data_IF_049760707295
#
_entry.id   IF_049760707295
#
_cell.length_a   1.000
_cell.length_b   1.000
_cell.length_c   1.000
_cell.angle_alpha   90.00
_cell.angle_beta   90.00
_cell.angle_gamma   90.00
#
_symmetry.space_group_name_H-M   'P 1'
#
loop_
_entity.id
_entity.type
_entity.pdbx_description
1 polymer ?
#
# COMPACT_ATOMS: atom_id res chain seq x y z
N UNK A 1 -26.02 -37.26 20.32
CA UNK A 1 -25.34 -35.80 19.89
C UNK A 1 -24.52 -35.12 20.63
N UNK A 2 -25.25 -34.71 22.35
CA UNK A 2 -23.96 -34.40 23.15
C UNK A 2 -23.00 -35.00 23.50
N UNK A 3 -23.09 -36.28 23.78
CA UNK A 3 -22.35 -37.68 24.27
C UNK A 3 -20.99 -38.01 23.14
N UNK A 4 -20.78 -37.42 21.65
CA UNK A 4 -20.19 -37.42 20.94
C UNK A 4 -18.77 -36.34 21.06
N UNK A 5 -19.69 -34.97 21.71
CA UNK A 5 -18.88 -33.95 21.77
C UNK A 5 -18.20 -34.02 22.86
N UNK A 6 -18.28 -34.68 23.71
CA UNK A 6 -17.94 -34.45 25.27
C UNK A 6 -17.66 -36.01 25.76
N UNK A 7 -16.86 -35.89 26.40
CA UNK A 7 -15.85 -37.30 27.07
C UNK A 7 -17.28 -37.44 28.43
N UNK A 8 -17.07 -38.44 28.91
CA UNK A 8 -17.86 -38.94 30.35
C UNK A 8 -17.12 -37.89 31.24
N UNK A 9 -16.67 -36.87 31.48
CA UNK A 9 -15.77 -36.32 32.26
C UNK A 9 -15.71 -34.87 31.71
N UNK A 10 -17.01 -34.39 30.90
CA UNK A 10 -17.08 -33.23 30.27
C UNK A 10 -15.70 -32.53 29.45
N UNK A 11 -14.58 -33.43 29.32
CA UNK A 11 -13.86 -32.76 28.48
C UNK A 11 -14.54 -32.83 26.49
N UNK A 12 -13.44 -32.10 26.29
CA UNK A 12 -13.74 -32.10 24.64
C UNK A 12 -13.12 -33.07 23.80
N UNK A 13 -14.36 -33.86 22.98
CA UNK A 13 -13.49 -35.03 22.19
C UNK A 13 -12.93 -34.44 21.11
N UNK A 14 -11.66 -34.85 20.16
CA UNK A 14 -11.24 -34.41 19.01
C UNK A 14 -12.15 -34.24 18.03
N UNK A 15 -13.26 -34.98 17.80
CA UNK A 15 -14.91 -34.69 17.35
C UNK A 15 -15.32 -33.53 17.60
N UNK A 16 -15.75 -32.59 19.14
CA UNK A 16 -16.18 -31.78 19.61
C UNK A 16 -15.56 -30.66 19.05
N UNK A 17 -14.17 -30.76 19.42
CA UNK A 17 -12.68 -29.58 18.78
C UNK A 17 -13.40 -29.39 17.10
N UNK A 18 -13.02 -30.29 16.70
CA UNK A 18 -12.97 -30.25 15.11
C UNK A 18 -14.62 -29.19 15.03
N UNK A 19 -15.53 -29.98 15.61
CA UNK A 19 -17.55 -28.95 15.50
C UNK A 19 -16.79 -27.58 15.86
N UNK A 20 -16.16 -27.67 17.33
CA UNK A 20 -16.27 -26.31 17.48
C UNK A 20 -15.05 -25.33 16.30
N UNK A 21 -14.36 -25.64 16.07
CA UNK A 21 -13.78 -24.92 14.96
C UNK A 21 -14.48 -24.84 13.54
N UNK A 22 -15.75 -25.81 13.49
CA UNK A 22 -16.64 -25.46 12.02
C UNK A 22 -17.20 -24.02 12.93
N UNK A 23 -18.15 -24.62 13.60
CA UNK A 23 -19.31 -23.18 14.41
C UNK A 23 -18.25 -22.15 14.16
N UNK A 24 -17.06 -21.62 14.77
CA UNK A 24 -16.01 -20.73 14.95
C UNK A 24 -15.87 -20.25 13.95
N UNK A 25 -15.54 -20.84 12.50
CA UNK A 25 -15.83 -20.72 11.19
C UNK A 25 -16.41 -20.24 10.67
N UNK A 26 -17.85 -21.12 10.65
CA UNK A 26 -19.33 -20.48 10.19
C UNK A 26 -19.55 -19.15 10.35
N UNK A 27 -19.49 -18.80 11.94
CA UNK A 27 -19.59 -17.25 12.64
C UNK A 27 -18.74 -16.34 12.22
N UNK A 28 -17.72 -16.33 11.87
CA UNK A 28 -16.69 -15.50 11.13
C UNK A 28 -17.64 -15.28 9.58
N UNK A 29 -17.45 -16.40 9.11
CA UNK A 29 -17.92 -16.10 7.48
C UNK A 29 -19.46 -15.15 7.73
N UNK A 30 -19.91 -15.34 8.75
CA UNK A 30 -21.46 -14.57 8.72
C UNK A 30 -21.11 -12.95 9.04
N UNK A 31 -20.21 -12.96 9.98
CA UNK A 31 -19.44 -11.65 10.47
C UNK A 31 -18.66 -10.71 9.41
N UNK A 32 -17.80 -11.49 8.82
CA UNK A 32 -17.42 -10.98 7.13
C UNK A 32 -18.52 -10.59 5.98
N UNK A 33 -19.37 -11.40 5.53
CA UNK A 33 -20.69 -11.33 5.18
C UNK A 33 -21.64 -10.00 5.49
N UNK A 34 -21.94 -9.91 6.56
CA UNK A 34 -22.43 -8.94 7.36
C UNK A 34 -22.06 -7.25 7.41
N UNK A 35 -20.38 -7.02 7.67
CA UNK A 35 -19.46 -6.07 7.22
C UNK A 35 -20.06 -5.91 5.49
N UNK A 36 -19.95 -7.00 4.56
CA UNK A 36 -19.58 -6.66 3.04
C UNK A 36 -21.10 -6.22 2.55
N UNK A 37 -22.32 -6.71 3.37
CA UNK A 37 -23.17 -6.39 3.15
C UNK A 37 -24.12 -4.23 3.49
N UNK A 38 -23.05 -4.30 4.86
CA UNK A 38 -22.86 -2.75 5.41
C UNK A 38 -22.50 -2.30 4.55
N UNK A 39 -21.31 -2.16 4.00
CA UNK A 39 -20.51 -1.26 2.78
C UNK A 39 -21.67 -1.54 1.73
N UNK A 40 -22.06 -2.52 1.18
CA UNK A 40 -23.11 -2.56 -0.02
C UNK A 40 -24.37 -1.49 -0.07
N UNK A 41 -24.42 -1.75 1.39
CA UNK A 41 -26.05 -1.03 1.48
C UNK A 41 -25.44 0.78 1.53
N UNK A 42 -24.17 0.89 1.97
CA UNK A 42 -23.62 2.43 1.79
C UNK A 42 -23.65 2.38 0.85
N UNK A 43 -23.13 1.64 -0.26
CA UNK A 43 -22.85 1.86 -2.19
C UNK A 43 -24.29 2.18 -2.45
N UNK A 44 -25.19 1.58 -2.40
CA UNK A 44 -25.99 1.70 -2.62
C UNK A 44 -26.98 3.05 -2.53
N UNK A 45 -27.12 3.37 -1.23
CA UNK A 45 -27.14 4.63 -0.75
C UNK A 45 -26.40 6.05 -1.31
N UNK A 46 -25.19 5.92 -1.41
CA UNK A 46 -24.71 6.84 -1.76
C UNK A 46 -23.60 7.00 -3.73
N UNK A 47 -24.59 6.11 -4.16
CA UNK A 47 -24.57 5.89 -5.63
C UNK A 47 -24.78 7.58 -6.37
N UNK A 48 -23.33 7.68 -6.86
CA UNK A 48 -23.46 8.99 -7.87
C UNK A 48 -24.45 8.64 -9.20
N UNK A 49 -25.43 9.76 -9.15
CA UNK A 49 -26.14 10.47 -10.51
C UNK A 49 -25.14 10.21 -11.76
N UNK A 50 -26.04 9.52 -12.63
CA UNK A 50 -24.83 9.31 -14.10
C UNK A 50 -23.90 10.60 -14.31
N UNK A 51 -24.66 11.91 -14.67
CA UNK A 51 -24.12 12.86 -14.63
C UNK A 51 -22.37 13.25 -14.11
N UNK A 52 -23.13 12.95 -12.75
CA UNK A 52 -21.88 13.11 -11.95
C UNK A 52 -20.42 12.45 -11.92
N UNK A 53 -21.06 10.84 -12.35
CA UNK A 53 -20.40 9.88 -12.67
C UNK A 53 -19.29 9.55 -14.13
N UNK A 54 -19.76 10.52 -15.09
CA UNK A 54 -19.59 11.07 -16.27
C UNK A 54 -18.22 12.01 -16.51
N UNK A 55 -18.22 12.77 -15.48
CA UNK A 55 -17.46 13.48 -14.96
C UNK A 55 -15.60 12.72 -15.01
N UNK A 56 -15.25 12.40 -16.54
CA UNK A 56 -14.05 10.85 -16.30
C UNK A 56 -12.59 11.85 -15.90
N UNK A 57 -11.80 11.15 -14.58
CA UNK A 57 -10.40 11.14 -14.95
C UNK A 57 -9.97 10.24 -16.27
N UNK A 58 -9.81 11.49 -17.05
CA UNK A 58 -8.53 10.56 -18.40
C UNK A 58 -7.33 10.28 -17.60
N UNK A 59 -6.91 9.22 -17.85
CA UNK A 59 -5.71 8.76 -17.26
C UNK A 59 -4.55 9.74 -18.27
N UNK A 60 -4.73 10.74 -18.86
CA UNK A 60 -3.69 11.53 -18.87
C UNK A 60 -3.07 12.10 -17.82
N UNK A 61 -3.27 12.83 -16.71
CA UNK A 61 -3.43 13.73 -16.22
C UNK A 61 -2.80 12.97 -14.33
N UNK A 62 -2.30 11.89 -14.69
CA UNK A 62 -1.64 11.45 -13.04
C UNK A 62 -0.94 11.97 -13.08
N UNK A 63 0.02 12.50 -14.09
CA UNK A 63 1.79 13.49 -13.85
C UNK A 63 1.15 14.88 -14.16
N UNK A 64 0.20 15.37 -14.79
CA UNK A 64 -0.58 16.74 -14.85
C UNK A 64 -1.71 16.87 -13.80
N UNK A 65 -1.79 16.79 -12.43
CA UNK A 65 -2.52 17.25 -11.96
C UNK A 65 -2.82 19.09 -11.58
N UNK A 66 -3.73 19.10 -12.56
CA UNK A 66 -3.99 20.81 -12.94
C UNK A 66 -4.39 21.25 -11.86
N UNK A 67 -4.19 22.40 -11.04
CA UNK A 67 -4.29 23.14 -9.76
C UNK A 67 -5.60 23.43 -9.22
N UNK A 68 -6.43 23.27 -10.20
CA UNK A 68 -7.58 24.20 -10.36
C UNK A 68 -9.34 22.42 -10.05
N UNK A 69 -9.09 21.81 -9.51
CA UNK A 69 -10.26 20.69 -9.31
C UNK A 69 -10.70 20.71 -7.47
N UNK A 70 -11.26 21.72 -7.24
CA UNK A 70 -12.12 22.08 -6.10
C UNK A 70 -13.06 21.26 -5.79
N UNK A 71 -12.94 20.38 -4.38
CA UNK A 71 -13.86 19.03 -3.91
C UNK A 71 -13.48 17.86 -3.87
N UNK A 72 -14.62 17.61 -3.60
CA UNK A 72 -14.25 15.60 -3.49
C UNK A 72 -14.54 15.08 -5.11
N UNK A 73 -13.64 13.80 -5.58
CA UNK A 73 -14.00 13.24 -6.75
C UNK A 73 -14.82 12.04 -7.09
N UNK A 74 -15.31 12.06 -8.14
CA UNK A 74 -16.26 10.67 -8.14
C UNK A 74 -14.86 9.76 -8.22
N UNK A 75 -15.54 8.09 -7.54
CA UNK A 75 -14.21 7.47 -7.73
C UNK A 75 -14.76 6.32 -8.14
N UNK A 76 -14.51 5.60 -9.36
CA UNK A 76 -14.77 4.89 -10.07
C UNK A 76 -13.61 3.34 -9.32
N UNK A 77 -14.60 2.40 -8.65
CA UNK A 77 -13.99 1.55 -7.45
C UNK A 77 -13.83 -0.08 -9.03
N UNK A 78 -15.34 0.23 -9.55
CA UNK A 78 -14.90 -1.22 -9.89
C UNK A 78 -15.35 -0.97 -11.72
N UNK A 79 -15.67 -2.24 -12.82
CA UNK A 79 -15.24 -1.72 -13.82
C UNK A 79 -17.11 -1.09 -14.31
N UNK A 80 -16.44 -0.99 -15.80
CA UNK A 80 -17.98 0.08 -16.57
C UNK A 80 -19.57 -0.70 -15.93
N UNK A 81 -20.46 0.61 -15.74
CA UNK A 81 -21.36 -0.06 -15.17
C UNK A 81 -21.70 -0.32 -13.58
N UNK A 82 -20.81 -0.51 -13.20
CA UNK A 82 -20.83 -0.36 -11.38
C UNK A 82 -21.29 0.93 -11.12
N UNK A 83 -21.87 1.15 -9.78
CA UNK A 83 -22.12 2.03 -9.00
C UNK A 83 -20.34 2.95 -8.67
N UNK A 84 -20.80 4.55 -8.86
CA UNK A 84 -19.48 5.30 -8.52
C UNK A 84 -20.07 6.01 -7.07
N UNK A 85 -19.10 6.13 -6.50
CA UNK A 85 -19.10 7.04 -5.13
C UNK A 85 -18.12 8.19 -4.66
N UNK A 86 -18.33 9.01 -4.04
CA UNK A 86 -17.72 9.91 -3.77
C UNK A 86 -16.41 9.83 -3.18
N UNK A 87 -15.15 9.69 -3.17
CA UNK A 87 -13.76 9.74 -2.99
C UNK A 87 -13.81 10.05 -1.35
N UNK A 88 -14.04 10.96 -1.15
CA UNK A 88 -14.35 11.28 0.31
C UNK A 88 -14.89 10.62 1.33
N UNK A 89 -16.32 10.17 0.58
CA UNK A 89 -16.64 9.04 1.93
C UNK A 89 -16.59 7.84 1.90
N UNK A 90 -15.71 7.49 0.39
CA UNK A 90 -15.15 6.00 0.29
C UNK A 90 -14.19 5.81 1.61
N UNK A 91 -12.87 6.46 1.29
CA UNK A 91 -12.16 6.98 2.26
C UNK A 91 -12.34 6.88 3.65
N UNK A 92 -13.82 7.49 4.21
CA UNK A 92 -14.48 6.93 5.82
C UNK A 92 -14.49 5.85 6.02
N UNK A 93 -15.54 5.05 4.85
CA UNK A 93 -15.64 3.83 4.32
C UNK A 93 -14.31 2.58 5.34
N UNK A 94 -13.20 3.01 4.27
CA UNK A 94 -11.69 2.82 4.33
C UNK A 94 -11.20 2.78 5.71
N UNK A 95 -11.30 3.65 6.49
CA UNK A 95 -10.77 4.26 7.71
C UNK A 95 -11.68 3.69 8.52
N UNK A 96 -12.91 3.42 8.37
CA UNK A 96 -14.67 2.80 9.37
C UNK A 96 -13.81 1.18 9.28
N UNK A 97 -13.24 0.54 8.08
CA UNK A 97 -12.44 -0.80 8.26
C UNK A 97 -11.41 -1.19 8.66
N UNK A 98 -10.51 -0.07 9.41
CA UNK A 98 -9.20 -0.28 9.69
C UNK A 98 -8.38 -0.14 8.47
N UNK A 99 -8.69 0.16 7.02
CA UNK A 99 -8.01 0.02 6.27
C UNK A 99 -6.89 1.28 5.62
N UNK A 100 -6.13 1.10 5.23
CA UNK A 100 -5.06 2.24 4.31
C UNK A 100 -6.06 2.34 3.10
N UNK A 101 -5.92 4.28 2.33
CA UNK A 101 -6.99 4.73 1.63
C UNK A 101 -6.98 3.36 0.45
N UNK A 102 -5.83 2.61 -0.10
CA UNK A 102 -5.49 2.07 -1.31
C UNK A 102 -6.22 0.75 -1.15
N UNK A 103 -5.58 -0.10 -0.04
CA UNK A 103 -6.61 -1.58 0.87
C UNK A 103 -8.06 -1.43 1.09
N UNK A 104 -8.72 -0.35 1.30
CA UNK A 104 -10.27 0.00 1.69
C UNK A 104 -10.70 0.19 0.03
N UNK A 105 -10.28 1.31 -1.08
CA UNK A 105 -10.24 1.21 -2.40
C UNK A 105 -10.75 0.20 -2.83
N UNK A 106 -9.59 -0.83 -2.96
CA UNK A 106 -9.88 -2.39 -3.30
C UNK A 106 -10.90 -3.09 -2.54
N UNK A 107 -11.26 -3.22 -1.43
CA UNK A 107 -12.14 -3.81 -0.81
C UNK A 107 -13.22 -3.94 -1.15
N UNK A 108 -13.72 -1.94 -1.12
CA UNK A 108 -14.97 -1.65 -1.51
C UNK A 108 -15.11 -1.96 -3.02
N UNK A 109 -14.73 -1.76 -4.10
CA UNK A 109 -14.46 -2.11 -5.55
C UNK A 109 -14.43 -3.18 -5.90
N UNK A 110 -14.14 -4.55 -4.87
CA UNK A 110 -14.19 -6.17 -5.03
C UNK A 110 -15.64 -6.37 -4.98
N UNK A 111 -16.10 -5.53 -3.31
CA UNK A 111 -17.59 -5.98 -3.08
C UNK A 111 -18.50 -5.31 -4.19
N UNK A 112 -18.46 -4.49 -4.75
CA UNK A 112 -19.34 -3.51 -5.78
C UNK A 112 -18.98 -4.50 -7.03
N UNK A 113 -18.37 -4.97 -7.42
CA UNK A 113 -18.02 -5.85 -8.42
C UNK A 113 -18.52 -7.46 -8.74
N UNK A 114 -18.47 -7.61 -7.26
CA UNK A 114 -19.32 -8.89 -6.90
C UNK A 114 -20.65 -9.14 -6.93
N UNK A 115 -21.38 -7.71 -6.07
CA UNK A 115 -22.46 -7.63 -6.33
C UNK A 115 -23.64 -7.22 -7.27
N UNK A 116 -22.67 -6.14 -8.24
CA UNK A 116 -23.19 -5.64 -9.46
C UNK A 116 -22.97 -6.25 -10.69
N UNK A 117 -21.75 -6.71 -10.82
CA UNK A 117 -21.18 -7.32 -12.11
C UNK A 117 -20.78 -9.06 -11.93
N UNK A 118 -20.90 -9.88 -10.84
CA UNK A 118 -20.83 -11.41 -10.62
C UNK A 118 -21.78 -11.91 -9.91
N UNK A 119 -23.03 -11.55 -10.32
CA UNK A 119 -24.21 -11.91 -9.57
C UNK A 119 -24.43 -13.54 -9.12
N UNK A 120 -23.55 -14.42 -10.03
CA UNK A 120 -23.89 -15.53 -9.76
C UNK A 120 -23.08 -16.36 -8.57
N UNK A 121 -21.82 -15.65 -8.37
CA UNK A 121 -20.82 -15.73 -8.20
C UNK A 121 -21.41 -15.29 -6.60
N UNK A 122 -22.04 -14.13 -6.16
CA UNK A 122 -22.61 -13.34 -4.95
C UNK A 122 -23.47 -13.93 -4.63
N UNK A 123 -24.46 -14.90 -5.58
CA UNK A 123 -25.34 -15.70 -4.64
C UNK A 123 -24.65 -16.76 -3.89
N UNK A 124 -23.70 -17.25 -4.26
CA UNK A 124 -23.06 -18.19 -3.27
C UNK A 124 -22.35 -17.48 -1.97
N UNK A 125 -21.64 -16.36 -2.19
CA UNK A 125 -21.12 -15.78 -1.05
C UNK A 125 -22.57 -15.72 0.22
N UNK A 126 -23.81 -15.28 -0.08
CA UNK A 126 -25.28 -14.97 0.70
C UNK A 126 -25.58 -16.00 0.88
N UNK A 127 -25.01 -16.96 0.24
CA UNK A 127 -25.73 -18.42 0.24
C UNK A 127 -24.43 -19.15 1.77
N UNK A 128 -23.62 -18.60 1.92
CA UNK A 128 -22.45 -19.13 2.61
C UNK A 128 -21.70 -20.57 1.92
N UNK A 129 -22.04 -20.41 0.79
CA UNK A 129 -21.64 -21.95 -0.18
C UNK A 129 -19.85 -21.58 -0.45
N UNK A 130 -19.33 -20.32 -0.75
CA UNK A 130 -18.02 -19.70 -0.98
C UNK A 130 -17.75 -18.89 -0.13
N UNK A 131 -16.58 -18.50 0.39
CA UNK A 131 -15.76 -17.47 1.76
C UNK A 131 -15.63 -16.47 1.11
N UNK A 132 -16.19 -15.21 1.44
CA UNK A 132 -15.95 -13.83 0.69
C UNK A 132 -14.48 -13.66 0.10
N UNK A 133 -13.43 -13.96 1.07
CA UNK A 133 -12.27 -14.22 0.62
C UNK A 133 -11.67 -14.52 -0.81
N UNK A 134 -12.48 -15.21 -1.17
CA UNK A 134 -12.26 -16.42 -2.31
C UNK A 134 -13.05 -15.87 -4.00
N UNK A 135 -14.39 -15.25 -3.28
CA UNK A 135 -15.03 -14.51 -4.18
C UNK A 135 -14.23 -13.34 -4.42
N UNK A 136 -13.77 -12.69 -3.97
CA UNK A 136 -12.97 -11.36 -3.87
C UNK A 136 -11.84 -11.41 -4.71
N UNK A 137 -11.26 -12.83 -4.69
CA UNK A 137 -9.81 -13.12 -5.59
C UNK A 137 -10.19 -12.93 -7.36
N UNK A 138 -11.27 -13.49 -7.16
CA UNK A 138 -12.36 -13.68 -8.60
C UNK A 138 -12.67 -12.13 -8.90
N UNK A 139 -12.86 -11.36 -8.17
CA UNK A 139 -13.47 -10.23 -8.45
C UNK A 139 -12.47 -9.24 -8.63
N UNK A 140 -11.43 -9.25 -8.08
CA UNK A 140 -9.82 -8.40 -8.06
C UNK A 140 -8.99 -8.92 -9.33
N UNK A 141 -9.30 -10.30 -9.55
CA UNK A 141 -8.61 -11.16 -11.01
C UNK A 141 -9.63 -10.30 -12.29
N UNK A 142 -10.89 -10.27 -12.43
CA UNK A 142 -11.87 -10.24 -13.45
C UNK A 142 -12.11 -9.18 -13.92
N UNK A 143 -12.10 -7.77 -13.38
CA UNK A 143 -13.35 -6.89 -13.51
C UNK A 143 -13.11 -5.91 -13.41
N UNK A 144 -12.18 -5.12 -12.97
CA UNK A 144 -12.27 -3.21 -13.34
C UNK A 144 -12.14 -2.86 -14.60
N UNK A 145 -11.16 -3.54 -15.48
CA UNK A 145 -10.88 -3.38 -17.07
C UNK A 145 -12.40 -4.10 -17.92
N UNK A 146 -12.41 -5.25 -17.77
CA UNK A 146 -13.86 -5.89 -18.78
C UNK A 146 -14.81 -5.20 -19.04
N UNK A 147 -14.98 -5.30 -20.07
CA UNK A 147 -16.49 -4.90 -20.48
C UNK A 147 -17.21 -5.38 -19.18
N UNK A 148 -18.68 -5.01 -19.52
CA UNK A 148 -19.76 -6.07 -19.08
C UNK A 148 -19.84 -7.40 -19.51
N UNK A 149 -20.15 -7.83 -20.61
CA UNK A 149 -19.89 -8.67 -21.28
C UNK A 149 -19.20 -9.59 -20.72
N UNK A 150 -17.75 -9.22 -20.47
CA UNK A 150 -16.53 -9.96 -20.43
C UNK A 150 -16.78 -10.36 -18.46
N UNK A 151 -17.21 -9.62 -17.58
CA UNK A 151 -17.53 -9.71 -16.42
C UNK A 151 -18.94 -10.86 -16.43
N UNK A 152 -19.58 -10.70 -16.79
CA UNK A 152 -20.91 -11.73 -17.40
C UNK A 152 -19.89 -13.45 -17.50
N UNK A 153 -19.19 -13.13 -18.48
CA UNK A 153 -18.77 -14.96 -18.69
C UNK A 153 -17.87 -15.17 -17.82
N UNK A 154 -17.18 -14.26 -17.23
CA UNK A 154 -16.47 -15.08 -16.00
C UNK A 154 -17.29 -15.23 -14.74
N UNK A 155 -18.33 -14.53 -14.48
CA UNK A 155 -19.36 -15.26 -12.92
C UNK A 155 -20.07 -16.43 -13.92
N UNK A 156 -20.06 -16.40 -15.07
CA UNK A 156 -21.16 -17.32 -15.73
C UNK A 156 -20.26 -18.88 -15.45
N UNK A 157 -18.75 -19.11 -16.40
CA UNK A 157 -17.53 -20.04 -16.19
C UNK A 157 -17.03 -19.89 -14.78
N UNK A 158 -16.83 -19.57 -14.11
CA UNK A 158 -16.47 -19.97 -12.63
C UNK A 158 -17.21 -19.85 -11.44
N UNK A 159 -18.72 -19.36 -11.50
CA UNK A 159 -19.42 -19.69 -10.41
C UNK A 159 -20.31 -21.41 -9.72
N UNK A 160 -20.05 -21.74 -10.83
CA UNK A 160 -20.71 -23.16 -10.51
C UNK A 160 -19.37 -24.02 -9.78
N UNK A 161 -17.98 -23.74 -10.00
CA UNK A 161 -17.17 -24.14 -9.32
C UNK A 161 -16.11 -23.61 -8.15
N UNK A 162 -16.55 -21.90 -8.26
CA UNK A 162 -15.81 -20.80 -7.41
C UNK A 162 -15.07 -21.49 -6.50
N UNK A 163 -15.64 -22.44 -5.47
CA UNK A 163 -15.27 -22.84 -4.32
C UNK A 163 -13.78 -23.88 -4.52
N UNK A 164 -13.61 -24.83 -5.76
CA UNK A 164 -12.60 -25.06 -6.37
C UNK A 164 -11.91 -24.80 -7.19
N UNK A 165 -12.11 -23.67 -7.30
CA UNK A 165 -11.08 -23.02 -8.57
C UNK A 165 -9.89 -22.48 -7.95
N UNK A 166 -8.68 -22.82 -8.57
CA UNK A 166 -7.55 -22.50 -8.20
C UNK A 166 -6.71 -21.00 -8.90
N UNK A 167 -6.29 -19.90 -7.80
CA UNK A 167 -5.85 -19.12 -8.95
C UNK A 167 -5.40 -19.15 -10.22
N UNK A 168 -4.78 -19.89 -11.04
CA UNK A 168 -4.05 -20.14 -12.20
C UNK A 168 -4.99 -20.42 -13.01
N UNK A 169 -7.00 -20.93 -12.31
CA UNK A 169 -7.81 -21.45 -13.38
C UNK A 169 -8.34 -19.96 -13.64
N UNK A 170 -8.64 -18.90 -12.36
CA UNK A 170 -9.15 -17.56 -12.47
C UNK A 170 -8.53 -16.73 -13.31
N UNK A 171 -6.68 -16.69 -13.52
CA UNK A 171 -6.38 -16.30 -14.64
C UNK A 171 -6.66 -16.36 -15.65
N UNK A 172 -6.43 -17.38 -16.30
CA UNK A 172 -6.61 -18.08 -17.48
C UNK A 172 -8.37 -17.73 -17.87
N UNK A 173 -9.35 -18.02 -17.21
CA UNK A 173 -10.51 -17.20 -16.96
C UNK A 173 -10.43 -15.94 -17.83
N UNK A 174 -9.90 -15.02 -16.71
CA UNK A 174 -10.00 -13.76 -16.94
C UNK A 174 -9.78 -13.45 -17.94
N UNK A 175 -8.22 -14.16 -18.49
CA UNK A 175 -7.64 -13.81 -19.64
C UNK A 175 -8.00 -14.26 -21.03
N UNK A 176 -8.49 -15.31 -21.32
CA UNK A 176 -9.86 -15.27 -22.06
C UNK A 176 -11.17 -14.71 -22.12
N UNK A 177 -11.16 -14.38 -21.17
CA UNK A 177 -12.33 -12.65 -20.85
C UNK A 177 -11.98 -11.84 -21.69
N UNK A 178 -10.57 -11.34 -21.50
CA UNK A 178 -10.12 -9.67 -22.16
C UNK A 178 -9.88 -10.23 -23.20
N UNK A 179 -9.42 -11.29 -24.21
CA UNK A 179 -9.45 -11.82 -25.78
C UNK A 179 -10.57 -11.80 -26.35
N UNK A 180 -11.89 -12.15 -25.68
CA UNK A 180 -12.98 -12.61 -26.42
C UNK A 180 -14.04 -11.52 -26.18
N UNK A 181 -13.78 -10.26 -25.38
CA UNK A 181 -14.62 -9.07 -24.79
C UNK A 181 -13.57 -7.92 -24.93
N UNK A 182 -12.68 -7.69 -24.56
CA UNK A 182 -11.98 -6.46 -24.65
C UNK A 182 -10.58 -6.90 -25.42
N UNK A 183 -10.42 -6.97 -26.33
CA UNK A 183 -8.94 -7.10 -27.58
C UNK A 183 -8.68 -5.93 -27.94
N UNK A 184 -9.46 -4.86 -27.70
CA UNK A 184 -8.53 -3.44 -27.93
C UNK A 184 -8.22 -3.11 -27.03
N UNK A 185 -8.84 -3.60 -25.50
CA UNK A 185 -7.64 -3.11 -23.99
C UNK A 185 -6.62 -4.17 -24.24
N UNK A 186 -6.57 -5.13 -24.78
CA UNK A 186 -4.84 -5.96 -24.65
C UNK A 186 -4.06 -5.36 -24.87
N UNK A 187 -2.81 -5.04 -24.90
CA UNK A 187 -1.69 -4.12 -25.35
C UNK A 187 -1.32 -4.90 -26.71
N UNK A 188 -0.87 -3.97 -27.98
CA UNK A 188 -0.82 -4.31 -29.11
C UNK A 188 0.36 -4.74 -29.19
N UNK A 189 1.43 -5.39 -28.21
CA UNK A 189 2.50 -5.70 -27.76
C UNK A 189 2.59 -6.28 -26.41
N UNK A 190 3.00 -7.63 -26.48
CA UNK A 190 3.02 -8.07 -25.02
C UNK A 190 4.47 -7.69 -23.82
N UNK A 191 5.25 -6.33 -24.35
CA UNK A 191 5.99 -6.13 -24.26
C UNK A 191 6.03 -4.98 -23.35
N UNK A 192 4.73 -4.22 -23.38
CA UNK A 192 3.59 -3.19 -22.89
C UNK A 192 3.98 -3.55 -20.99
N UNK A 193 4.07 -4.69 -20.73
CA UNK A 193 3.88 -4.56 -18.80
C UNK A 193 4.97 -4.76 -18.40
N UNK A 194 6.05 -4.89 -19.14
CA UNK A 194 7.42 -4.34 -18.35
C UNK A 194 7.69 -3.58 -17.47
N UNK A 195 7.58 -3.54 -16.02
CA UNK A 195 7.70 -2.67 -14.91
C UNK A 195 8.83 -3.25 -14.17
N UNK A 196 9.56 -2.38 -13.19
CA UNK A 196 10.17 -2.61 -12.32
C UNK A 196 9.83 -1.97 -11.33
N UNK A 197 9.39 -2.63 -9.97
CA UNK A 197 8.76 -2.17 -8.82
C UNK A 197 10.41 -2.18 -7.91
N UNK A 198 10.67 -1.18 -7.19
CA UNK A 198 11.35 -1.44 -5.80
C UNK A 198 10.82 -0.64 -4.72
N UNK A 199 9.91 -1.72 -4.06
CA UNK A 199 9.84 -1.21 -2.37
C UNK A 199 10.54 -0.71 -1.58
N UNK A 200 10.71 0.89 -1.92
CA UNK A 200 11.27 1.20 -0.86
C UNK A 200 10.82 1.60 0.52
N UNK A 201 9.45 1.51 0.58
CA UNK A 201 8.73 1.53 1.93
C UNK A 201 8.39 0.26 2.39
N UNK A 202 8.44 -0.99 2.34
CA UNK A 202 8.53 -2.58 3.13
C UNK A 202 10.19 -2.99 3.11
N UNK A 203 10.93 -1.90 3.98
CA UNK A 203 12.75 -2.06 4.65
C UNK A 203 12.70 -3.07 5.73
N UNK A 204 13.22 -3.73 5.44
CA UNK A 204 13.63 -5.17 6.37
C UNK A 204 15.29 -5.32 6.47
N UNK A 205 15.44 -5.19 7.91
CA UNK A 205 17.05 -4.82 8.51
C UNK A 205 17.87 -4.57 7.09
N UNK A 206 17.68 -3.35 6.39
CA UNK A 206 18.48 -2.98 5.98
C UNK A 206 18.43 -3.37 4.07
N UNK A 207 17.17 -4.06 3.91
CA UNK A 207 17.19 -4.80 2.76
C UNK A 207 15.58 -4.58 2.21
N UNK A 208 15.56 -4.08 0.73
CA UNK A 208 14.62 -3.94 -0.02
C UNK A 208 14.37 -5.26 -1.03
N UNK A 209 12.88 -5.07 -1.30
CA UNK A 209 12.38 -6.18 -2.36
C UNK A 209 12.02 -5.45 -3.39
N UNK A 210 12.86 -6.01 -4.65
CA UNK A 210 12.61 -5.84 -5.79
C UNK A 210 11.74 -6.63 -6.95
N UNK A 211 10.73 -6.34 -7.50
CA UNK A 211 9.72 -6.76 -8.20
C UNK A 211 9.68 -6.57 -9.89
N UNK A 212 10.32 -7.28 -10.46
CA UNK A 212 10.38 -7.35 -11.61
C UNK A 212 9.20 -7.85 -12.73
N UNK A 213 9.02 -7.39 -14.19
CA UNK A 213 8.35 -8.06 -15.35
C UNK A 213 9.45 -7.44 -16.53
N UNK A 214 10.20 -8.56 -16.66
CA UNK A 214 11.27 -8.27 -17.78
C UNK A 214 10.90 -9.06 -19.24
N UNK A 215 10.87 -9.09 -20.43
CA UNK A 215 11.10 -10.01 -21.80
C UNK A 215 12.06 -11.20 -21.31
N UNK A 216 11.91 -11.95 -21.83
CA UNK A 216 12.68 -13.11 -21.12
C UNK A 216 13.98 -13.00 -21.50
N UNK A 217 14.33 -12.63 -22.97
CA UNK A 217 15.82 -12.20 -23.19
C UNK A 217 16.28 -11.30 -22.71
N UNK A 218 16.14 -10.43 -22.01
CA UNK A 218 16.19 -9.58 -20.94
C UNK A 218 16.62 -10.26 -19.33
N UNK A 219 15.76 -10.96 -19.31
CA UNK A 219 15.80 -11.74 -17.92
C UNK A 219 16.63 -12.62 -17.98
N UNK A 220 16.90 -13.39 -18.72
CA UNK A 220 18.11 -14.19 -19.15
C UNK A 220 20.04 -13.60 -19.02
N UNK A 221 20.14 -12.56 -19.50
CA UNK A 221 21.10 -11.82 -19.95
C UNK A 221 21.25 -10.90 -18.30
N UNK A 222 20.03 -10.63 -17.15
CA UNK A 222 20.18 -10.15 -16.37
C UNK A 222 20.42 -11.33 -15.00
N UNK A 223 19.95 -12.37 -15.84
CA UNK A 223 20.37 -13.98 -14.90
C UNK A 223 22.24 -13.93 -15.08
N UNK A 224 22.56 -14.13 -16.47
CA UNK A 224 23.46 -14.13 -16.88
C UNK A 224 24.73 -13.30 -15.70
N UNK A 225 24.48 -12.27 -16.39
CA UNK A 225 25.15 -10.55 -15.62
C UNK A 225 25.50 -11.32 -14.38
N UNK A 226 24.36 -11.37 -12.84
CA UNK A 226 24.57 -11.79 -11.89
C UNK A 226 24.83 -13.11 -11.51
N UNK A 227 25.32 -13.92 -12.43
CA UNK A 227 25.60 -15.25 -12.23
C UNK A 227 27.34 -14.93 -12.51
N UNK A 228 27.50 -14.06 -13.36
CA UNK A 228 28.76 -13.72 -13.94
C UNK A 228 29.17 -12.53 -12.55
N UNK A 229 29.25 -11.71 -12.20
CA UNK A 229 29.40 -10.68 -11.33
C UNK A 229 29.19 -11.74 -9.79
N UNK A 230 28.80 -12.63 -9.29
CA UNK A 230 28.57 -13.49 -8.07
C UNK A 230 30.02 -14.17 -8.39
N UNK A 231 30.21 -14.72 -9.12
CA UNK A 231 31.34 -15.64 -9.65
C UNK A 231 32.49 -14.67 -9.72
N UNK A 232 32.37 -13.81 -10.05
CA UNK A 232 34.09 -12.62 -10.30
C UNK A 232 34.08 -12.19 -8.44
N UNK A 233 33.19 -11.92 -7.94
CA UNK A 233 33.20 -11.49 -6.99
C UNK A 233 34.01 -13.42 -5.60
N UNK A 234 33.89 -14.21 -6.22
CA UNK A 234 34.24 -15.34 -5.12
C UNK A 234 35.48 -15.32 -6.23
N UNK A 235 35.73 -15.40 -7.26
CA UNK A 235 37.69 -14.97 -7.63
C UNK A 235 38.29 -14.19 -7.05
N UNK A 236 37.44 -13.07 -6.69
CA UNK A 236 38.44 -11.71 -5.89
C UNK A 236 38.28 -12.18 -4.28
N UNK A 237 38.08 -13.39 -3.72
CA UNK A 237 38.30 -13.56 -2.56
C UNK A 237 36.98 -13.38 -1.74
N UNK A 238 36.06 -13.55 -2.27
CA UNK A 238 34.51 -12.55 -0.89
C UNK A 238 33.86 -14.26 -0.63
N UNK A 239 33.85 -14.14 0.34
CA UNK A 239 33.29 -15.48 1.14
C UNK A 239 32.01 -15.08 1.31
N UNK A 240 31.71 -14.56 0.71
CA UNK A 240 29.66 -14.52 0.85
C UNK A 240 29.26 -15.66 0.72
N UNK A 241 27.68 -16.18 1.20
CA UNK A 241 27.07 -17.02 0.47
C UNK A 241 26.88 -16.28 -0.92
N UNK A 242 26.31 -17.11 -1.96
CA UNK A 242 25.95 -17.07 -3.20
C UNK A 242 24.96 -15.90 -3.55
N UNK A 243 23.80 -16.14 -2.50
CA UNK A 243 22.75 -14.97 -2.81
C UNK A 243 22.95 -13.39 -2.51
N UNK A 244 23.94 -13.55 -1.19
CA UNK A 244 24.86 -12.12 -1.22
C UNK A 244 25.85 -11.86 -2.11
N UNK A 245 25.92 -12.46 -2.81
CA UNK A 245 27.13 -12.29 -3.86
C UNK A 245 26.55 -11.74 -5.30
N UNK A 246 25.59 -12.55 -5.13
CA UNK A 246 24.44 -11.78 -6.59
C UNK A 246 23.86 -10.69 -6.16
N UNK A 247 23.06 -10.63 -4.93
CA UNK A 247 22.65 -9.42 -4.61
C UNK A 247 23.93 -8.18 -4.44
N UNK A 248 24.71 -8.33 -4.44
CA UNK A 248 26.06 -7.35 -4.66
C UNK A 248 26.48 -6.88 -5.68
N UNK A 249 26.65 -8.11 -6.98
CA UNK A 249 26.35 -8.36 -8.07
C UNK A 249 25.69 -7.18 -8.96
N UNK A 250 24.02 -7.37 -8.38
CA UNK A 250 22.79 -6.35 -9.47
C UNK A 250 23.20 -4.87 -8.54
N UNK A 251 24.14 -4.39 -7.36
CA UNK A 251 24.19 -3.47 -7.21
C UNK A 251 25.00 -3.01 -8.20
N UNK A 252 26.60 -3.99 -8.00
CA UNK A 252 27.73 -3.35 -9.43
C UNK A 252 26.87 -3.10 -10.56
N UNK A 253 25.70 -3.82 -11.30
CA UNK A 253 25.02 -3.34 -12.51
C UNK A 253 24.76 -1.79 -12.56
N UNK A 254 24.00 -1.89 -11.52
CA UNK A 254 23.39 -0.72 -10.99
C UNK A 254 24.01 0.65 -10.94
N UNK A 255 25.33 0.45 -10.94
CA UNK A 255 26.26 1.60 -10.19
C UNK A 255 27.27 1.26 -11.77
N UNK A 256 26.76 0.78 -12.93
CA UNK A 256 27.95 0.89 -13.99
C UNK A 256 28.96 0.02 -14.19
N UNK A 257 29.42 -0.61 -13.17
CA UNK A 257 30.52 -1.01 -12.75
C UNK A 257 30.67 -2.46 -13.25
N UNK A 258 30.86 -2.09 -15.11
CA UNK A 258 31.38 -3.10 -15.64
C UNK A 258 33.25 -3.42 -15.54
N UNK A 259 33.42 -4.93 -16.64
CA UNK A 259 34.21 -5.26 -16.28
C UNK A 259 35.87 -5.01 -16.36
N UNK A 260 35.62 -3.88 -17.41
CA UNK A 260 36.97 -3.27 -17.51
C UNK A 260 36.92 -1.49 -17.12
N UNK A 261 35.87 -1.11 -16.45
CA UNK A 261 35.87 0.37 -16.25
C UNK A 261 37.08 1.43 -15.78
N UNK A 262 37.95 1.67 -16.58
CA UNK A 262 38.62 2.83 -15.79
C UNK A 262 38.48 4.10 -16.12
N UNK A 263 36.87 4.52 -16.36
CA UNK A 263 36.47 5.74 -16.75
C UNK A 263 36.01 6.48 -14.69
N UNK A 264 36.30 7.49 -14.55
CA UNK A 264 36.42 8.31 -13.22
C UNK A 264 34.99 9.39 -13.75
N UNK A 265 33.81 8.49 -13.80
CA UNK A 265 32.52 9.62 -14.26
C UNK A 265 31.04 9.00 -13.59
N UNK A 266 31.85 8.45 -12.42
CA UNK A 266 30.92 8.23 -11.23
C UNK A 266 29.29 8.80 -11.01
N UNK A 267 28.21 8.19 -11.65
CA UNK A 267 26.98 8.50 -11.16
C UNK A 267 26.70 8.58 -9.73
N UNK A 268 26.80 9.67 -8.84
CA UNK A 268 26.95 10.06 -8.05
C UNK A 268 26.47 9.53 -6.85
N UNK A 269 26.98 8.69 -5.81
CA UNK A 269 26.01 7.74 -4.74
C UNK A 269 25.12 8.65 -4.09
N UNK A 270 23.67 8.49 -4.70
CA UNK A 270 23.03 9.02 -3.05
C UNK A 270 22.86 9.10 -1.95
N UNK A 271 22.86 10.05 -0.93
CA UNK A 271 23.54 10.43 0.45
C UNK A 271 22.64 8.96 0.94
N UNK A 272 23.16 8.35 1.95
CA UNK A 272 22.21 7.27 2.89
C UNK A 272 22.40 8.26 3.82
N UNK A 273 21.53 8.26 4.69
CA UNK A 273 21.08 9.11 6.02
C UNK A 273 20.85 8.22 6.96
N UNK A 274 21.51 8.07 7.59
CA UNK A 274 21.35 7.06 9.20
C UNK A 274 21.07 7.89 10.10
N UNK A 275 20.03 7.77 10.98
CA UNK A 275 20.50 8.62 11.93
C UNK A 275 20.42 7.24 13.19
N UNK A 276 21.32 7.11 13.95
CA UNK A 276 21.76 6.21 15.31
C UNK A 276 21.10 6.33 16.32
N UNK A 277 20.50 5.48 17.23
CA UNK A 277 20.23 5.75 18.30
C UNK A 277 20.54 4.67 18.83
N UNK A 278 21.25 4.12 20.28
CA UNK A 278 22.44 3.47 20.39
C UNK A 278 21.65 2.22 21.78
N UNK A 279 21.49 0.87 21.65
CA UNK A 279 21.17 -0.13 22.97
C UNK A 279 21.26 -1.33 22.10
N UNK A 280 23.25 -1.42 22.51
CA UNK A 280 23.68 -2.61 22.66
C UNK A 280 24.03 -3.13 21.42
N UNK A 281 24.91 -3.82 21.33
CA UNK A 281 26.00 -4.60 19.65
C UNK A 281 24.91 -4.47 18.49
N UNK A 282 23.60 -3.52 18.48
CA UNK A 282 22.77 -3.27 17.52
C UNK A 282 22.33 -2.01 17.91
N UNK A 283 22.41 -1.01 16.87
CA UNK A 283 21.76 0.25 16.91
C UNK A 283 20.47 0.22 15.84
N UNK A 284 19.38 1.38 16.32
CA UNK A 284 18.38 1.60 16.09
C UNK A 284 18.94 2.69 14.49
N UNK A 285 18.88 2.38 13.43
CA UNK A 285 18.85 2.97 12.06
C UNK A 285 17.63 3.05 11.84
N UNK A 286 17.11 4.73 11.42
CA UNK A 286 16.31 5.21 10.39
C UNK A 286 17.02 5.23 9.41
N UNK A 287 16.79 4.58 8.35
CA UNK A 287 17.00 4.29 6.79
C UNK A 287 15.92 5.89 6.07
N UNK A 288 14.48 6.03 6.90
CA UNK A 288 13.87 7.17 6.55
C UNK A 288 13.36 7.37 8.41
N UNK A 289 13.00 8.96 7.96
CA UNK A 289 12.14 9.53 9.39
C UNK A 289 11.24 8.21 9.97
N UNK A 290 11.31 8.02 11.47
CA UNK A 290 10.75 7.15 12.06
C UNK A 290 10.18 5.99 11.59
N UNK A 291 10.99 5.25 10.87
CA UNK A 291 10.66 3.86 10.63
C UNK A 291 12.01 3.05 11.39
N UNK A 292 11.82 2.41 12.24
CA UNK A 292 13.25 1.78 12.58
C UNK A 292 13.46 0.58 12.43
N UNK A 293 14.92 0.59 11.64
CA UNK A 293 15.42 -0.90 11.53
C UNK A 293 16.58 -1.00 12.22
N UNK A 294 16.65 -2.12 12.82
CA UNK A 294 17.58 -2.67 13.19
C UNK A 294 19.01 -3.29 12.37
N UNK A 295 20.25 -2.23 12.90
CA UNK A 295 21.58 -2.36 11.91
C UNK A 295 22.34 -2.74 12.58
N UNK A 296 23.54 -3.48 12.68
CA UNK A 296 24.60 -3.66 13.33
C UNK A 296 26.08 -2.63 13.51
N UNK A 297 26.22 -2.39 14.42
CA UNK A 297 27.69 -1.92 14.80
C UNK A 297 28.64 -1.90 13.22
N UNK A 298 28.39 -2.99 13.17
CA UNK A 298 29.36 -3.41 12.23
C UNK A 298 28.81 -3.14 10.49
N UNK A 299 27.82 -3.57 10.62
CA UNK A 299 27.22 -2.87 9.49
C UNK A 299 27.19 -1.36 8.64
N UNK A 300 26.87 -0.89 10.04
CA UNK A 300 27.23 0.56 9.76
C UNK A 300 28.63 0.65 9.61
N UNK A 301 29.86 0.58 10.50
CA UNK A 301 31.05 -0.13 10.00
C UNK A 301 31.57 0.09 8.72
N UNK A 302 30.86 -0.58 7.86
CA UNK A 302 31.00 -1.33 6.88
C UNK A 302 30.58 -0.42 5.69
N UNK A 303 29.42 0.18 6.21
CA UNK A 303 28.89 1.28 4.95
C UNK A 303 30.05 2.75 5.34
N UNK A 304 30.38 2.70 5.96
CA UNK A 304 31.20 3.93 6.29
C UNK A 304 32.39 3.85 5.89
N UNK A 305 33.13 2.67 5.88
CA UNK A 305 34.35 2.32 5.23
C UNK A 305 34.39 2.10 3.25
N UNK A 306 33.03 2.16 2.96
CA UNK A 306 32.71 2.13 1.67
C UNK A 306 32.35 3.91 1.45
N UNK A 307 32.23 4.69 1.91
CA UNK A 307 31.54 5.73 1.97
C UNK A 307 32.62 6.64 1.04
N UNK A 308 32.19 7.13 0.36
CA UNK A 308 33.25 8.25 -0.49
C UNK A 308 33.29 9.79 0.61
N UNK A 309 31.90 9.94 1.02
CA UNK A 309 31.72 11.34 2.21
C UNK A 309 31.03 11.01 3.14
N UNK A 310 31.64 10.75 4.16
CA UNK A 310 31.11 10.79 5.28
C UNK A 310 30.57 12.23 6.33
N UNK A 311 29.16 12.35 6.54
CA UNK A 311 28.81 14.02 7.05
C UNK A 311 28.53 13.39 8.76
N UNK A 312 28.60 14.16 9.77
CA UNK A 312 28.05 13.92 11.06
C UNK A 312 27.49 15.76 11.25
N UNK A 313 26.00 15.02 11.03
CA UNK A 313 24.95 16.17 11.92
C UNK A 313 24.55 16.48 13.57
N UNK A 314 24.31 16.68 13.87
CA UNK A 314 23.84 17.16 15.15
C UNK A 314 22.47 16.74 15.28
N UNK A 315 22.20 15.70 16.64
CA UNK A 315 20.44 14.91 16.75
C UNK A 315 19.51 16.28 16.80
N UNK A 316 18.87 16.42 15.94
CA UNK A 316 17.34 17.20 16.06
C UNK A 316 16.56 16.66 17.24
N UNK A 317 16.85 17.44 18.12
CA UNK A 317 16.18 17.78 19.36
C UNK A 317 14.35 17.92 18.75
N UNK A 318 13.80 16.78 19.21
CA UNK A 318 12.30 16.27 18.54
C UNK A 318 11.51 17.14 20.00
N UNK A 319 11.90 17.05 21.18
CA UNK A 319 11.00 17.66 22.01
C UNK A 319 10.87 19.38 22.25
N UNK A 320 11.88 20.16 21.27
CA UNK A 320 12.02 21.19 21.13
C UNK A 320 10.51 21.79 20.14
N UNK A 321 10.06 22.94 21.08
CA UNK A 321 9.11 23.54 20.80
C UNK A 321 9.69 24.66 19.61
N UNK A 322 9.84 25.08 18.31
CA UNK A 322 9.66 25.62 17.34
C UNK A 322 8.29 26.40 16.75
N UNK A 323 8.95 28.00 16.36
CA UNK A 323 7.81 28.72 15.49
C UNK A 323 8.40 29.56 14.91
N UNK A 324 8.18 30.19 13.89
CA UNK A 324 8.37 31.25 12.64
C UNK A 324 7.01 31.99 12.34
N UNK A 325 7.31 33.06 11.93
CA UNK A 325 6.08 34.23 11.85
C UNK A 325 6.03 34.29 10.11
N UNK A 326 6.75 33.01 9.41
CA UNK A 326 6.43 33.29 8.09
C UNK A 326 5.84 32.49 7.95
N UNK A 327 5.25 32.30 6.61
CA UNK A 327 4.47 31.07 6.28
C UNK A 327 5.19 30.06 5.59
N UNK A 328 6.30 30.42 5.03
CA UNK A 328 7.56 29.28 5.01
C UNK A 328 7.90 28.90 6.34
N UNK A 329 7.92 27.47 6.54
CA UNK A 329 8.62 26.86 7.62
C UNK A 329 10.22 27.11 7.63
N UNK A 330 11.08 27.06 8.70
CA UNK A 330 12.19 27.19 9.04
C UNK A 330 13.11 25.35 8.66
N UNK A 331 14.22 25.62 8.09
CA UNK A 331 14.82 23.56 7.66
C UNK A 331 14.68 22.90 9.21
N UNK A 332 14.87 23.89 9.94
CA UNK A 332 14.81 23.26 11.81
C UNK A 332 13.36 22.36 11.50
N UNK A 333 12.17 23.42 11.26
CA UNK A 333 10.89 22.92 11.55
C UNK A 333 10.65 21.68 10.08
N UNK A 334 10.99 21.95 8.97
CA UNK A 334 10.33 21.12 8.00
C UNK A 334 10.89 20.12 8.26
N UNK A 335 12.57 19.67 8.78
CA UNK A 335 12.67 18.71 9.44
C UNK A 335 12.74 17.75 10.57
N UNK A 336 11.87 18.62 11.16
CA UNK A 336 11.55 18.14 12.30
C UNK A 336 9.81 17.19 12.66
N UNK A 337 9.12 18.04 11.49
CA UNK A 337 7.75 16.71 11.33
C UNK A 337 7.91 15.66 10.97
N UNK A 338 8.66 15.51 10.03
CA UNK A 338 8.92 13.95 9.45
C UNK A 338 9.53 12.94 10.86
N UNK A 339 10.36 13.55 11.35
CA UNK A 339 10.75 12.77 12.80
C UNK A 339 9.48 12.55 14.06
N UNK A 340 8.49 13.34 14.05
CA UNK A 340 7.85 12.99 14.78
C UNK A 340 6.40 12.57 14.59
N UNK A 341 6.64 12.31 13.05
CA UNK A 341 5.40 11.94 12.38
C UNK A 341 6.36 11.24 11.06
N UNK A 342 6.46 9.52 11.29
CA UNK A 342 7.37 8.87 10.40
C UNK A 342 6.70 9.33 8.84
N UNK A 343 4.98 9.26 9.23
CA UNK A 343 3.98 8.97 7.94
C UNK A 343 3.17 9.71 7.69
N UNK A 344 2.49 9.47 6.43
CA UNK A 344 0.57 10.56 6.93
C UNK A 344 0.23 10.64 8.34
N UNK A 345 -0.27 11.53 8.61
CA UNK A 345 -1.01 11.89 9.73
C UNK A 345 -2.20 11.27 10.09
N UNK A 346 -2.85 10.88 8.12
CA UNK A 346 -4.32 10.10 7.98
C UNK A 346 -4.74 8.94 8.67
N UNK A 347 -6.03 8.37 9.04
CA UNK A 347 -6.08 6.92 9.37
C UNK A 347 -5.48 6.18 8.45
N UNK A 348 -4.36 5.36 9.27
CA UNK A 348 -4.49 3.78 8.39
C UNK A 348 -3.26 4.23 6.99
N UNK A 349 -2.75 5.71 6.48
CA UNK A 349 -2.14 5.94 5.70
C UNK A 349 -0.58 5.47 5.94
N UNK A 350 0.02 4.87 5.29
CA UNK A 350 1.89 4.53 5.54
C UNK A 350 2.43 5.69 4.50
N UNK A 351 2.40 6.23 3.89
CA UNK A 351 3.10 6.79 3.27
C UNK A 351 4.38 7.81 3.70
N UNK A 352 5.25 8.11 3.80
CA UNK A 352 6.28 8.10 4.09
C UNK A 352 6.34 9.60 4.14
N UNK A 353 6.42 10.33 5.37
CA UNK A 353 6.37 11.80 5.66
C UNK A 353 7.64 12.68 4.51
N UNK A 354 8.49 11.77 3.95
CA UNK A 354 9.62 12.80 3.16
C UNK A 354 8.94 12.58 1.80
N UNK A 355 7.29 11.84 1.58
CA UNK A 355 6.88 11.60 0.52
C UNK A 355 5.74 12.77 0.61
N UNK A 356 5.22 13.58 1.75
CA UNK A 356 4.04 14.11 2.21
C UNK A 356 4.68 15.72 2.16
N UNK A 357 3.48 16.36 1.83
CA UNK A 357 3.55 18.44 2.16
C UNK A 357 3.43 18.57 3.35
N UNK A 358 3.65 19.63 4.11
CA UNK A 358 3.68 20.05 5.37
C UNK A 358 2.70 20.66 5.57
N UNK A 359 1.89 20.15 6.18
CA UNK A 359 0.39 20.93 6.28
C UNK A 359 0.52 21.41 7.66
N UNK A 360 -0.40 22.06 7.52
CA UNK A 360 -0.34 23.28 8.84
C UNK A 360 -2.22 23.06 9.11
N UNK A 361 -2.62 22.58 10.85
CA UNK A 361 -3.49 21.95 11.78
C UNK A 361 -4.36 23.53 11.25
N UNK A 362 -4.16 24.47 11.73
CA UNK A 362 -4.95 25.36 11.68
C UNK A 362 -3.93 25.85 10.72
N UNK A 363 -5.07 26.86 9.08
CA UNK A 363 -4.10 27.20 7.97
C UNK A 363 -3.70 28.31 8.55
N UNK A 364 -2.90 28.96 8.37
CA UNK A 364 -1.75 30.24 8.35
C UNK A 364 -3.02 31.54 7.78
N UNK A 365 -3.76 31.30 6.55
CA UNK A 365 -4.97 32.40 6.31
C UNK A 365 -6.03 32.36 7.86
N UNK A 366 -5.84 31.84 8.32
CA UNK A 366 -7.00 31.91 9.35
C UNK A 366 -6.38 31.85 10.90
N UNK A 367 -4.67 32.32 10.46
CA UNK A 367 -4.16 32.88 12.59
C UNK A 367 -3.06 31.49 12.79
N UNK A 368 -3.44 30.49 12.13
CA UNK A 368 -2.23 29.19 12.62
C UNK A 368 -0.92 29.59 12.43
N UNK A 369 -0.28 29.34 13.35
CA UNK A 369 1.15 30.10 13.45
C UNK A 369 1.89 28.46 13.24
N UNK A 370 3.17 28.95 12.15
CA UNK A 370 4.06 28.40 11.54
C UNK A 370 4.75 27.43 12.52
N UNK A 371 4.37 26.54 13.33
CA UNK A 371 4.94 26.03 14.93
C UNK A 371 4.93 24.64 14.44
N UNK A 372 6.12 23.79 15.17
CA UNK A 372 6.15 22.23 15.70
C UNK A 372 4.86 22.08 15.76
N UNK A 373 3.88 22.71 16.95
CA UNK A 373 2.59 22.60 17.26
C UNK A 373 1.47 22.21 16.29
N UNK A 374 1.88 23.15 15.10
CA UNK A 374 0.53 23.00 14.49
C UNK A 374 1.09 22.82 12.74
N UNK A 375 2.45 21.75 12.55
CA UNK A 375 2.36 21.45 11.73
C UNK A 375 2.33 20.07 11.26
N UNK A 376 2.15 19.10 10.42
CA UNK A 376 1.66 17.73 10.22
C UNK A 376 2.19 17.16 9.26
N UNK A 377 2.96 15.93 8.42
CA UNK A 377 2.94 15.34 7.12
C UNK A 377 1.71 14.48 6.70
N UNK A 378 1.07 15.40 5.60
CA UNK A 378 0.00 14.97 4.84
C UNK A 378 0.48 14.38 3.73
N UNK A 379 0.17 13.13 2.70
CA UNK A 379 0.21 13.12 1.13
C UNK A 379 -0.61 14.12 0.75
N UNK A 380 0.57 14.09 -0.92
CA UNK A 380 -0.86 15.30 -1.56
C UNK A 380 -2.42 14.89 -2.01
N UNK A 381 -3.08 13.74 -1.59
CA UNK A 381 -4.34 13.13 -1.26
C UNK A 381 -4.85 13.71 -0.38
N UNK A 382 -4.23 13.64 0.80
CA UNK A 382 -4.89 13.65 2.07
C UNK A 382 -5.02 15.36 2.32
N UNK A 383 -3.73 15.94 2.07
CA UNK A 383 -3.84 17.11 2.68
C UNK A 383 -4.75 18.30 1.56
N UNK A 384 -5.08 17.13 0.16
CA UNK A 384 -5.51 17.72 -0.90
C UNK A 384 -7.81 17.36 -0.38
N UNK A 385 -7.64 16.56 0.00
CA UNK A 385 -8.91 16.09 1.11
C UNK A 385 -9.26 16.92 2.26
N UNK A 386 -8.50 17.16 3.08
CA UNK A 386 -8.44 18.66 4.38
C UNK A 386 -8.76 19.90 3.57
N UNK A 387 -8.41 19.61 2.42
CA UNK A 387 -8.37 21.55 1.96
C UNK A 387 -9.58 22.06 1.54
N UNK A 388 -10.01 20.88 0.31
CA UNK A 388 -10.91 20.99 -0.38
C UNK A 388 -11.90 20.30 -0.41
N UNK A 389 -12.17 19.04 0.36
CA UNK A 389 -13.27 17.92 0.86
C UNK A 389 -13.83 18.58 2.35
N UNK A 390 -14.28 17.76 2.62
CA UNK A 390 -15.46 17.82 4.30
C UNK A 390 -14.27 16.86 4.66
N UNK A 391 -13.21 16.33 5.12
CA UNK A 391 -12.31 15.81 5.95
C UNK A 391 -11.97 17.03 6.62
N UNK A 392 -11.84 17.35 8.03
CA UNK A 392 -10.85 17.85 9.08
C UNK A 392 -10.47 17.33 10.06
N UNK A 393 -9.47 17.97 10.82
CA UNK A 393 -8.65 17.35 11.65
C UNK A 393 -8.05 18.01 12.96
N UNK A 394 -8.13 17.61 13.91
CA UNK A 394 -7.48 18.65 15.21
C UNK A 394 -5.99 17.59 15.68
N UNK A 395 -5.38 18.38 16.28
CA UNK A 395 -3.62 17.64 17.43
C UNK A 395 -4.41 18.14 18.71
N UNK A 396 -4.40 16.75 19.52
CA UNK A 396 -4.53 16.80 20.51
C UNK A 396 -3.41 17.03 21.74
N UNK A 397 -3.08 17.61 23.03
CA UNK A 397 -2.17 17.73 23.74
C UNK A 397 -1.24 16.76 23.86
N UNK A 398 -1.61 15.21 23.81
CA UNK A 398 -1.16 14.17 23.95
C UNK A 398 -0.47 13.96 22.77
N UNK A 399 -0.43 14.82 21.86
CA UNK A 399 0.31 14.24 20.38
C UNK A 399 -0.56 13.45 19.14
N UNK A 400 -1.51 13.22 19.70
CA UNK A 400 -2.61 12.12 18.86
C UNK A 400 -3.38 12.91 18.00
N UNK A 401 -3.63 12.86 16.69
CA UNK A 401 -4.86 13.55 15.86
C UNK A 401 -6.06 13.22 15.32
N UNK A 402 -6.95 13.68 15.74
CA UNK A 402 -8.49 13.18 15.86
C UNK A 402 -8.76 13.61 14.44
N UNK A 403 -9.08 13.20 13.24
CA UNK A 403 -9.89 12.76 12.43
C UNK A 403 -11.34 13.34 12.72
N UNK A 404 -12.04 13.84 12.00
CA UNK A 404 -13.33 13.66 11.46
C UNK A 404 -13.80 13.79 9.82
N UNK A 405 -14.33 12.43 9.90
CA UNK A 405 -15.32 12.70 8.11
C UNK A 405 -16.25 13.02 7.81
N UNK A 406 -16.85 13.17 6.23
CA UNK A 406 -17.89 13.47 5.98
C UNK A 406 -18.56 13.14 6.48
N UNK A 407 -19.08 12.28 6.82
CA UNK A 407 -19.91 11.22 7.41
C UNK A 407 -20.08 11.40 9.26
N UNK A 408 -18.96 11.94 9.34
CA UNK A 408 -19.54 12.21 11.20
C UNK A 408 -18.27 11.12 11.62
N UNK A 409 -17.82 10.25 11.11
CA UNK A 409 -16.74 9.48 11.79
C UNK A 409 -15.92 9.48 12.30
N UNK A 410 -14.75 8.83 13.27
CA UNK A 410 -14.15 10.25 14.50
C UNK A 410 -12.92 8.84 14.37
N UNK A 411 -11.87 9.11 14.09
CA UNK A 411 -10.19 8.85 13.98
C UNK A 411 -9.27 9.22 14.75
N UNK A 412 -8.78 8.08 15.12
CA UNK A 412 -7.21 8.64 16.13
C UNK A 412 -6.44 8.22 15.78
N UNK A 413 -5.27 8.81 14.98
CA UNK A 413 -4.04 8.28 14.51
C UNK A 413 -3.01 8.88 15.94
N UNK A 414 -1.95 8.13 16.33
CA UNK A 414 -0.84 7.92 16.91
C UNK A 414 0.01 7.01 16.45
N UNK A 415 0.94 8.04 15.17
CA UNK A 415 1.73 7.53 14.46
C UNK A 415 3.16 7.82 15.30
N UNK A 416 3.32 8.24 16.23
CA UNK A 416 4.64 8.53 17.31
C UNK A 416 5.55 7.57 17.56
N UNK A 417 6.66 7.11 17.16
CA UNK A 417 7.85 6.00 17.31
C UNK A 417 7.58 5.72 19.01
N UNK A 418 7.38 4.58 19.58
CA UNK A 418 7.58 4.65 21.32
C UNK A 418 8.72 5.52 21.93
#
# INVERSE_FOLDING_TARGET
>A
MREALLTCDDSPTPVGLAAAVRAAADVEQRAQLDKALAVLEWVAARRLPEDRAADECSDEHLDEMSKDRFGSQALHLAGPGAPVVEEDEAYEIAAALGLSRQSGSRYVGELIELRYRLPRIWSRVTALDLPLWKARKIAAAATCTLPEAGAAYVDHQLAWAAARTTLAQIDRTVDEAMVRFAPDLLPEDPADHRDVIVDLDDTRHGLVSIDALLDLDDALDLENALRAGAARLKGAGSDDPRGVRRAKALGDLARGRGALDLQTGGTGRRPLVVNVVNGQATCEAFVRPGLPVSVSVDQVRDWCTSATKVTVREVLDLAANCSTDTYVPTEKLASQAPWLHPTCVFPFCSRAAERCDIDRVEPYADGGPTSTANLAPLCRTHHRMKTHARWRYRRRPEGVFEWTGPMGQVFQVDDRPP
#
